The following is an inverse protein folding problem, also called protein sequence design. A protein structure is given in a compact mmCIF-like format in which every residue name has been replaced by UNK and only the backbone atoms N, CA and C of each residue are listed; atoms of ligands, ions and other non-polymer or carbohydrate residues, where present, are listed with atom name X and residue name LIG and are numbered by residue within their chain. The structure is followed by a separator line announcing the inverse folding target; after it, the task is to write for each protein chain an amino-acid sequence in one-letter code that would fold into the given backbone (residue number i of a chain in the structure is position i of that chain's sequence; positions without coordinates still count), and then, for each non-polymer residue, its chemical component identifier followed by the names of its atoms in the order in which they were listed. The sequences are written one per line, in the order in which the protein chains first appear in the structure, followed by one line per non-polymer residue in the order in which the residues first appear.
data_IF_828973931356
#
_entry.id   IF_828973931356
#
_cell.length_a   1.000
_cell.length_b   1.000
_cell.length_c   1.000
_cell.angle_alpha   90.00
_cell.angle_beta   90.00
_cell.angle_gamma   90.00
#
_symmetry.space_group_name_H-M   'P 1'
#
loop_
_entity.id
_entity.type
_entity.pdbx_description
1 polymer ?
#
# COMPACT_ATOMS: atom_id res chain seq x y z
N UNK A 1 -20.24 -14.85 -3.94
CA UNK A 1 -20.54 -14.01 -4.38
C UNK A 1 -19.80 -13.39 -5.69
N UNK A 2 -20.39 -12.83 -6.91
CA UNK A 2 -19.83 -12.40 -8.27
C UNK A 2 -19.20 -11.31 -8.05
N UNK A 3 -18.26 -11.34 -8.44
CA UNK A 3 -17.34 -9.61 -8.71
C UNK A 3 -17.76 -9.08 -9.94
N UNK A 4 -17.97 -7.69 -9.59
CA UNK A 4 -18.54 -6.77 -10.79
C UNK A 4 -17.65 -6.41 -11.35
N UNK A 5 -18.03 -6.24 -13.20
CA UNK A 5 -16.73 -6.07 -14.01
C UNK A 5 -16.93 -3.89 -13.44
N UNK A 6 -15.70 -3.75 -13.99
CA UNK A 6 -15.26 -2.42 -13.43
C UNK A 6 -16.27 -1.32 -14.44
N UNK A 7 -17.32 -1.55 -15.45
CA UNK A 7 -17.75 -1.15 -16.38
C UNK A 7 -19.42 -1.02 -15.29
N UNK A 8 -19.73 -2.07 -14.66
CA UNK A 8 -20.89 -2.12 -13.52
C UNK A 8 -20.50 -1.13 -13.12
N UNK A 9 -19.38 -1.04 -12.42
CA UNK A 9 -18.98 -1.02 -10.85
C UNK A 9 -19.80 1.07 -11.08
N UNK A 10 -19.46 1.54 -12.52
CA UNK A 10 -18.51 2.95 -12.44
C UNK A 10 -20.05 3.29 -12.66
N UNK A 11 -21.55 3.10 -12.61
CA UNK A 11 -22.41 3.60 -12.15
C UNK A 11 -23.15 3.43 -10.93
N UNK A 12 -22.57 2.38 -10.01
CA UNK A 12 -23.24 2.22 -8.58
C UNK A 12 -21.82 2.64 -7.37
N UNK A 13 -21.12 3.42 -7.82
CA UNK A 13 -19.52 3.80 -7.41
C UNK A 13 -20.45 4.22 -5.82
N UNK A 14 -21.07 4.95 -5.82
CA UNK A 14 -21.54 5.68 -4.72
C UNK A 14 -21.86 4.27 -3.39
N UNK A 15 -22.61 3.38 -4.01
CA UNK A 15 -23.47 2.24 -3.37
C UNK A 15 -22.41 1.63 -2.70
N UNK A 16 -21.51 1.17 -3.70
CA UNK A 16 -20.63 -0.16 -3.41
C UNK A 16 -19.10 0.95 -2.64
N UNK A 17 -19.23 2.05 -2.28
CA UNK A 17 -18.19 2.53 -1.47
C UNK A 17 -19.15 2.61 0.08
N UNK A 18 -20.57 2.95 0.52
CA UNK A 18 -21.28 2.36 1.13
C UNK A 18 -21.09 1.18 2.02
N UNK A 19 -21.03 0.59 0.84
CA UNK A 19 -20.95 -1.15 0.90
C UNK A 19 -19.89 -1.24 1.80
N UNK A 20 -18.93 -1.10 1.06
CA UNK A 20 -17.48 -1.25 1.41
C UNK A 20 -17.27 -0.67 3.12
N UNK A 21 -17.64 0.40 3.01
CA UNK A 21 -17.77 1.10 4.45
C UNK A 21 -18.82 0.62 5.73
N UNK A 22 -19.31 -0.45 5.43
CA UNK A 22 -20.33 -1.47 6.33
C UNK A 22 -19.73 -2.28 6.40
N UNK A 23 -18.48 -2.47 6.09
CA UNK A 23 -17.66 -4.06 5.86
C UNK A 23 -17.70 -4.98 5.08
N UNK A 24 -19.32 -4.58 3.75
CA UNK A 24 -19.21 -5.67 3.15
C UNK A 24 -17.72 -6.07 1.97
N UNK A 25 -17.82 -7.21 2.16
CA UNK A 25 -16.40 -7.06 0.57
C UNK A 25 -17.18 -7.08 -0.70
N UNK A 26 -16.20 -5.99 -1.26
CA UNK A 26 -16.98 -5.80 -2.73
C UNK A 26 -15.83 -6.31 -3.47
N UNK A 27 -15.81 -6.80 -4.86
CA UNK A 27 -15.21 -7.23 -5.25
C UNK A 27 -15.43 -7.11 -6.83
N UNK A 28 -13.81 -6.11 -7.43
CA UNK A 28 -14.84 -5.65 -8.87
C UNK A 28 -13.38 -6.73 -9.97
N UNK A 29 -13.65 -6.97 -11.14
CA UNK A 29 -13.23 -7.95 -11.85
C UNK A 29 -12.54 -6.65 -12.87
N UNK A 30 -11.63 -6.62 -13.97
CA UNK A 30 -11.03 -5.91 -14.81
C UNK A 30 -10.53 -7.43 -15.84
N UNK A 31 -10.99 -7.88 -16.70
CA UNK A 31 -10.23 -8.96 -17.41
C UNK A 31 -9.58 -10.26 -16.50
N UNK A 32 -8.39 -11.09 -16.31
CA UNK A 32 -8.83 -11.81 -15.59
C UNK A 32 -7.87 -11.53 -13.98
N UNK A 33 -8.00 -10.10 -13.86
CA UNK A 33 -7.64 -9.11 -12.26
C UNK A 33 -8.72 -9.44 -11.63
N UNK A 34 -9.16 -8.81 -10.37
CA UNK A 34 -9.82 -8.67 -9.21
C UNK A 34 -9.18 -7.73 -8.10
N UNK A 35 -9.88 -7.10 -8.21
CA UNK A 35 -9.71 -6.04 -7.17
C UNK A 35 -10.62 -5.74 -5.76
N UNK A 36 -10.33 -5.52 -4.73
CA UNK A 36 -11.19 -5.21 -3.16
C UNK A 36 -11.57 -3.60 -3.44
N UNK A 37 -13.03 -3.25 -2.78
CA UNK A 37 -12.84 -2.20 -2.78
C UNK A 37 -12.73 -2.63 -1.07
N UNK A 38 -12.04 -1.47 -0.55
CA UNK A 38 -11.78 -1.20 1.03
C UNK A 38 -11.93 -0.02 1.13
N UNK A 39 -12.48 0.37 2.36
CA UNK A 39 -12.53 1.84 3.47
C UNK A 39 -11.40 2.09 3.16
N UNK A 40 -10.44 3.16 2.81
CA UNK A 40 -9.69 3.54 2.74
C UNK A 40 -9.34 4.47 4.80
N UNK A 41 -8.48 3.81 5.09
CA UNK A 41 -7.95 4.12 6.29
C UNK A 41 -6.22 4.72 6.18
N UNK A 42 -6.55 5.94 6.80
CA UNK A 42 -5.49 6.37 7.43
C UNK A 42 -4.64 6.30 8.44
N UNK A 43 -5.00 5.41 8.94
CA UNK A 43 -3.91 4.78 10.17
C UNK A 43 -3.33 4.21 10.05
N UNK A 44 -3.46 3.29 8.67
CA UNK A 44 -3.23 1.93 8.52
C UNK A 44 -2.37 2.47 7.25
N UNK A 45 -2.19 3.87 6.63
CA UNK A 45 -1.49 3.86 6.23
C UNK A 45 0.12 4.02 6.38
N UNK A 46 0.86 3.33 6.01
CA UNK A 46 2.33 3.43 6.50
C UNK A 46 2.82 4.65 5.90
N UNK A 47 3.60 5.04 6.88
CA UNK A 47 4.44 6.70 7.34
C UNK A 47 5.07 6.52 5.84
N UNK A 48 5.07 6.92 5.29
CA UNK A 48 6.05 7.00 3.89
C UNK A 48 6.98 7.95 3.44
N UNK A 49 8.17 7.72 3.85
CA UNK A 49 9.37 8.70 4.21
C UNK A 49 9.95 8.60 5.83
N UNK A 50 9.28 8.10 6.46
CA UNK A 50 9.77 7.48 7.87
C UNK A 50 10.82 6.58 7.73
N UNK A 51 12.37 7.00 7.95
CA UNK A 51 13.38 6.38 7.95
C UNK A 51 13.42 5.36 9.15
N UNK A 52 12.64 4.81 10.17
CA UNK A 52 12.48 4.18 10.73
C UNK A 52 11.86 2.96 10.05
N UNK A 53 10.71 3.22 9.39
CA UNK A 53 9.65 2.17 8.42
C UNK A 53 10.57 1.48 7.70
N UNK A 54 11.55 2.31 6.61
CA UNK A 54 11.88 1.89 5.66
C UNK A 54 13.01 1.33 6.16
N UNK A 55 13.44 1.33 7.26
CA UNK A 55 14.68 0.65 7.71
C UNK A 55 14.27 -0.94 8.51
N UNK A 56 13.14 -0.79 8.96
CA UNK A 56 11.96 -1.98 9.31
C UNK A 56 11.67 -2.65 8.19
N UNK A 57 11.59 -2.50 6.88
CA UNK A 57 11.17 -3.11 6.34
C UNK A 57 12.47 -3.60 5.18
N UNK A 58 13.38 -2.50 5.07
CA UNK A 58 14.32 -3.46 4.56
C UNK A 58 15.63 -4.16 5.36
N UNK A 59 15.31 -4.82 6.45
CA UNK A 59 15.37 -5.60 7.33
C UNK A 59 14.55 -6.65 7.09
N UNK A 60 13.15 -6.72 7.08
CA UNK A 60 12.28 -7.86 7.09
C UNK A 60 12.40 -7.93 5.53
N UNK A 61 13.07 -7.25 4.18
CA UNK A 61 13.35 -7.89 2.86
C UNK A 61 14.73 -9.13 2.90
N UNK A 62 16.06 -7.69 3.61
CA UNK A 62 17.05 -9.02 3.76
C UNK A 62 17.18 -9.89 5.25
N UNK A 63 16.00 -10.22 5.70
CA UNK A 63 16.10 -11.52 6.90
C UNK A 63 16.97 -11.19 8.20
N UNK A 64 16.73 -12.23 9.03
CA UNK A 64 17.45 -11.70 9.96
C UNK A 64 18.78 -11.84 10.09
N UNK A 65 19.61 -11.91 9.16
CA UNK A 65 20.80 -12.02 9.13
C UNK A 65 21.87 -11.37 8.22
N UNK A 66 21.12 -9.97 8.03
CA UNK A 66 21.62 -9.18 7.44
C UNK A 66 23.02 -8.68 7.84
N UNK A 67 23.98 -8.33 7.00
CA UNK A 67 25.84 -8.11 7.69
C UNK A 67 25.21 -6.32 7.90
N UNK A 68 24.23 -5.69 7.93
CA UNK A 68 24.57 -4.25 7.98
C UNK A 68 23.53 -3.67 9.98
N UNK A 69 24.64 -2.93 10.35
CA UNK A 69 24.07 -2.61 12.06
C UNK A 69 22.78 -1.44 11.39
N UNK A 70 22.12 -1.64 12.46
CA UNK A 70 20.61 -0.42 12.03
C UNK A 70 21.01 0.62 11.70
N UNK A 71 22.14 1.38 12.27
CA UNK A 71 23.17 3.01 11.99
C UNK A 71 23.11 2.74 10.34
N UNK A 72 23.43 1.59 9.63
CA UNK A 72 24.08 1.61 8.75
C UNK A 72 22.70 1.73 7.40
N UNK A 73 21.91 0.36 8.08
CA UNK A 73 20.46 0.87 7.09
C UNK A 73 19.45 2.03 7.13
N UNK A 74 19.51 2.63 8.20
CA UNK A 74 18.86 3.71 8.52
C UNK A 74 19.44 4.81 7.84
N UNK A 75 21.11 4.76 7.73
CA UNK A 75 21.52 6.10 6.79
C UNK A 75 20.97 5.54 5.42
N UNK A 76 21.52 4.30 4.81
CA UNK A 76 20.79 3.65 3.50
C UNK A 76 19.57 4.07 3.22
N UNK A 77 18.35 3.69 4.33
CA UNK A 77 16.84 4.12 4.01
C UNK A 77 16.85 6.00 3.67
N UNK A 78 17.67 7.02 4.36
CA UNK A 78 17.61 8.15 4.36
C UNK A 78 17.94 8.61 2.97
N UNK A 79 19.03 7.81 2.62
CA UNK A 79 19.74 8.23 1.05
C UNK A 79 18.56 7.83 0.05
N UNK A 80 17.77 6.67 0.15
CA UNK A 80 16.77 6.18 -0.58
C UNK A 80 15.48 7.24 -0.64
N UNK A 81 15.11 7.89 0.56
CA UNK A 81 14.37 8.69 0.83
C UNK A 81 14.87 10.19 -0.19
N UNK A 82 15.94 10.69 0.43
CA UNK A 82 16.37 11.02 -0.43
C UNK A 82 15.99 11.76 -2.08
N UNK A 83 16.65 10.74 -2.84
CA UNK A 83 16.94 10.26 -4.02
C UNK A 83 15.49 10.07 -4.20
N UNK A 84 14.54 9.31 -3.56
CA UNK A 84 13.43 9.19 -4.34
C UNK A 84 12.68 10.59 -4.33
N UNK A 85 12.53 11.77 -3.62
CA UNK A 85 12.51 12.62 -3.53
C UNK A 85 12.44 13.69 -4.38
N UNK A 86 14.12 14.10 -4.62
CA UNK A 86 14.75 14.47 -6.19
C UNK A 86 14.28 14.12 -6.94
N UNK A 87 13.99 12.89 -7.67
CA UNK A 87 13.94 12.25 -8.85
C UNK A 87 11.94 12.45 -8.86
N UNK A 88 11.27 12.98 -7.99
CA UNK A 88 9.94 13.39 -8.20
C UNK A 88 9.42 14.68 -8.37
N UNK A 89 10.81 15.89 -8.49
CA UNK A 89 10.84 16.92 -8.94
C UNK A 89 10.80 17.19 -10.24
#
# INVERSE_FOLDING_TARGET
MNPLTLNEAREHLGELCEQARQGKRVLLAHGTQMYAIVPYDPELEPNWGDPELEAALLMAVEGPHHDLSLDALRERAEQVIAQAKAAAQ
#
